data_IF_472693779356
#
_entry.id   IF_472693779356
#
_cell.length_a   1.000
_cell.length_b   1.000
_cell.length_c   1.000
_cell.angle_alpha   90.00
_cell.angle_beta   90.00
_cell.angle_gamma   90.00
#
_symmetry.space_group_name_H-M   'P 1'
#
loop_
_entity.id
_entity.type
_entity.pdbx_description
1 polymer ?
#
# COMPACT_ATOMS: atom_id res chain seq x y z
N UNK A 1 -5.46 -16.56 -10.53
CA UNK A 1 -4.27 -15.72 -11.03
C UNK A 1 -3.47 -15.16 -9.79
N UNK A 2 -1.96 -15.15 -9.84
CA UNK A 2 -0.70 -14.68 -9.25
C UNK A 2 -0.01 -14.01 -9.77
N UNK A 3 -0.84 -12.03 -9.54
CA UNK A 3 0.44 -11.15 -9.94
C UNK A 3 1.33 -11.43 -8.98
N UNK A 4 2.66 -10.89 -9.85
CA UNK A 4 4.42 -10.42 -9.48
C UNK A 4 4.65 -9.56 -9.87
N UNK A 5 5.72 -9.12 -8.97
CA UNK A 5 6.69 -7.91 -9.65
C UNK A 5 7.58 -8.56 -10.06
N UNK A 6 8.54 -8.02 -11.25
CA UNK A 6 9.82 -7.83 -11.35
C UNK A 6 11.18 -7.93 -10.60
N UNK A 7 11.07 -7.51 -9.44
CA UNK A 7 11.31 -7.33 -8.40
C UNK A 7 11.74 -8.68 -7.51
N UNK A 8 11.49 -9.37 -7.67
CA UNK A 8 11.51 -10.84 -7.14
C UNK A 8 12.65 -11.23 -7.43
N UNK A 9 13.33 -11.90 -6.26
CA UNK A 9 14.62 -12.77 -6.05
C UNK A 9 14.21 -14.44 -7.13
N UNK A 10 15.18 -14.90 -7.29
CA UNK A 10 14.89 -16.63 -8.01
C UNK A 10 14.10 -17.08 -6.46
N UNK A 11 14.81 -17.07 -5.30
CA UNK A 11 14.17 -17.53 -4.11
C UNK A 11 12.94 -17.40 -3.92
N UNK A 12 12.42 -15.70 -4.02
CA UNK A 12 10.90 -15.28 -4.10
C UNK A 12 10.14 -16.04 -5.28
N UNK A 13 10.83 -16.57 -6.13
CA UNK A 13 9.99 -17.15 -7.29
C UNK A 13 9.63 -18.49 -7.26
N UNK A 14 10.38 -19.37 -7.13
CA UNK A 14 10.72 -20.74 -6.45
C UNK A 14 9.56 -20.56 -5.62
N UNK A 15 9.42 -19.81 -4.24
CA UNK A 15 8.61 -20.06 -2.97
C UNK A 15 6.88 -19.32 -3.60
N UNK A 16 6.75 -18.59 -4.62
CA UNK A 16 5.66 -18.31 -5.22
C UNK A 16 4.45 -19.22 -6.25
N UNK A 17 5.83 -20.10 -7.24
CA UNK A 17 5.33 -20.94 -7.55
C UNK A 17 4.48 -22.03 -6.86
N UNK A 18 5.74 -22.17 -5.65
CA UNK A 18 5.29 -23.57 -4.58
C UNK A 18 4.05 -23.24 -3.94
N UNK A 19 4.17 -22.11 -3.49
CA UNK A 19 3.02 -21.92 -2.46
C UNK A 19 1.52 -21.29 -2.93
N UNK A 20 1.71 -20.98 -4.25
CA UNK A 20 0.64 -20.41 -4.96
C UNK A 20 0.66 -21.60 -5.93
N UNK A 21 1.37 -22.44 -5.61
CA UNK A 21 0.57 -24.39 -6.86
C UNK A 21 0.27 -23.78 -8.14
N UNK A 22 1.47 -22.62 -8.50
CA UNK A 22 1.49 -22.12 -10.23
C UNK A 22 1.48 -23.04 -11.10
N UNK A 23 0.42 -23.89 -12.21
CA UNK A 23 0.46 -24.56 -13.34
C UNK A 23 1.30 -23.71 -14.43
N UNK A 24 1.48 -22.56 -14.48
CA UNK A 24 1.68 -22.35 -15.36
C UNK A 24 2.63 -20.91 -15.02
N UNK A 25 3.51 -20.10 -15.92
CA UNK A 25 4.08 -18.98 -15.51
C UNK A 25 4.12 -18.07 -16.81
N UNK A 26 3.63 -17.05 -17.24
CA UNK A 26 4.10 -16.19 -17.78
C UNK A 26 5.06 -15.02 -17.80
N UNK A 27 6.29 -14.60 -18.08
CA UNK A 27 7.17 -14.25 -17.82
C UNK A 27 7.77 -13.61 -19.24
N UNK A 28 7.59 -12.19 -18.59
CA UNK A 28 8.87 -10.87 -19.54
C UNK A 28 10.56 -11.85 -20.13
N UNK A 29 10.60 -11.60 -21.27
CA UNK A 29 11.99 -11.95 -21.48
C UNK A 29 13.51 -11.52 -20.88
N UNK A 30 13.46 -10.53 -20.07
CA UNK A 30 14.64 -10.27 -19.33
C UNK A 30 14.37 -10.88 -17.54
N UNK A 31 13.43 -11.52 -17.23
CA UNK A 31 13.01 -12.14 -15.84
C UNK A 31 13.19 -13.53 -16.10
N UNK A 32 13.58 -14.44 -17.40
CA UNK A 32 13.65 -15.50 -17.67
C UNK A 32 14.48 -17.00 -16.77
N UNK A 33 15.76 -16.17 -16.53
CA UNK A 33 16.85 -16.50 -15.34
C UNK A 33 16.20 -16.52 -14.41
N UNK A 34 15.25 -15.70 -13.23
CA UNK A 34 15.03 -16.27 -12.16
C UNK A 34 14.31 -17.11 -11.87
N UNK A 35 13.91 -17.91 -13.34
CA UNK A 35 12.75 -19.31 -12.91
C UNK A 35 13.83 -20.72 -13.16
N UNK A 36 14.88 -20.56 -13.18
CA UNK A 36 15.64 -21.50 -13.17
C UNK A 36 15.60 -22.44 -11.63
N UNK A 37 15.70 -23.47 -11.74
CA UNK A 37 15.18 -24.64 -10.73
C UNK A 37 13.43 -24.18 -10.10
N UNK A 38 13.01 -23.78 -10.82
CA UNK A 38 11.33 -24.03 -10.85
C UNK A 38 11.11 -25.49 -11.37
N UNK A 39 10.15 -26.13 -10.67
CA UNK A 39 9.69 -27.17 -11.32
C UNK A 39 9.67 -27.86 -12.81
N UNK A 40 9.77 -28.98 -13.31
CA UNK A 40 10.07 -29.04 -14.33
C UNK A 40 8.54 -29.07 -15.15
N UNK A 41 7.12 -29.55 -14.22
CA UNK A 41 6.10 -29.55 -14.31
C UNK A 41 4.90 -28.31 -14.66
N UNK A 42 5.81 -27.76 -14.55
CA UNK A 42 5.66 -25.74 -14.53
C UNK A 42 5.62 -25.48 -16.13
N UNK A 43 4.33 -24.92 -16.71
CA UNK A 43 4.28 -24.76 -18.00
C UNK A 43 4.87 -23.07 -18.37
N UNK A 44 5.55 -22.76 -18.94
CA UNK A 44 6.83 -21.79 -19.14
C UNK A 44 6.22 -21.03 -20.04
N UNK A 45 5.44 -20.29 -20.13
CA UNK A 45 5.63 -19.12 -21.49
C UNK A 45 6.29 -17.73 -21.36
N UNK A 46 7.30 -17.80 -22.30
CA UNK A 46 8.07 -16.06 -22.64
C UNK A 46 6.75 -15.32 -23.11
N UNK A 47 7.47 -14.04 -22.65
CA UNK A 47 6.66 -12.69 -23.56
C UNK A 47 7.85 -12.03 -24.38
N UNK A 48 8.02 -11.49 -24.86
CA UNK A 48 9.38 -11.32 -25.99
C UNK A 48 10.30 -11.70 -27.08
N UNK A 49 11.27 -11.91 -27.13
CA UNK A 49 11.54 -13.06 -27.78
C UNK A 49 11.55 -14.46 -27.17
N UNK A 50 11.69 -15.16 -28.87
CA UNK A 50 11.81 -16.72 -28.17
C UNK A 50 12.48 -17.12 -27.67
N UNK A 51 12.59 -18.41 -26.41
CA UNK A 51 13.64 -18.82 -25.58
C UNK A 51 13.60 -20.51 -25.64
N UNK A 52 14.08 -21.25 -25.90
CA UNK A 52 14.76 -22.18 -25.85
C UNK A 52 13.67 -23.23 -24.79
N UNK A 53 13.15 -24.04 -24.69
CA UNK A 53 12.37 -24.44 -23.40
C UNK A 53 11.26 -23.97 -23.21
N UNK A 54 10.96 -22.58 -23.69
CA UNK A 54 9.76 -22.03 -23.65
C UNK A 54 8.70 -22.00 -24.55
N UNK A 55 7.37 -22.13 -23.89
CA UNK A 55 6.54 -21.37 -25.25
C UNK A 55 6.59 -20.06 -25.41
N UNK A 56 6.07 -19.43 -26.44
CA UNK A 56 5.93 -18.13 -26.34
C UNK A 56 4.82 -17.88 -26.36
N UNK A 57 4.02 -16.46 -25.37
CA UNK A 57 2.65 -15.86 -25.65
C UNK A 57 2.33 -15.74 -27.10
N UNK A 58 3.35 -15.42 -28.13
CA UNK A 58 2.30 -15.46 -29.74
C UNK A 58 2.32 -16.48 -30.32
N UNK A 59 2.58 -17.57 -30.01
CA UNK A 59 1.80 -19.15 -30.04
C UNK A 59 -0.15 -18.56 -30.24
N UNK A 60 -0.16 -18.19 -28.77
CA UNK A 60 -1.64 -18.04 -28.23
C UNK A 60 -2.62 -16.97 -29.80
N UNK A 61 -1.75 -16.54 -30.34
CA UNK A 61 -2.46 -15.69 -31.55
C UNK A 61 -2.80 -16.24 -32.58
N UNK A 62 -2.24 -17.84 -32.61
CA UNK A 62 -2.71 -18.83 -33.91
C UNK A 62 -3.59 -20.00 -33.52
N UNK A 63 -4.00 -20.04 -31.79
CA UNK A 63 -5.03 -20.14 -31.80
C UNK A 63 -6.80 -19.94 -31.86
N UNK A 64 -7.92 -20.92 -31.81
CA UNK A 64 -9.13 -20.68 -32.01
C UNK A 64 -9.73 -19.36 -31.46
N UNK A 65 -10.18 -18.50 -31.88
CA UNK A 65 -10.71 -17.37 -30.85
C UNK A 65 -11.87 -17.70 -30.31
N UNK A 66 -12.21 -18.92 -30.62
CA UNK A 66 -13.40 -19.71 -29.91
C UNK A 66 -12.85 -19.97 -28.38
N UNK A 67 -13.51 -19.69 -27.70
CA UNK A 67 -12.67 -19.96 -26.27
C UNK A 67 -14.41 -20.73 -25.81
N UNK A 68 -14.29 -21.91 -25.11
CA UNK A 68 -15.42 -22.89 -24.66
C UNK A 68 -14.80 -23.08 -23.19
N UNK A 69 -15.65 -22.73 -22.39
CA UNK A 69 -14.89 -23.16 -20.55
C UNK A 69 -14.79 -24.32 -20.65
N UNK A 70 -14.16 -24.95 -19.53
CA UNK A 70 -14.33 -26.36 -18.99
C UNK A 70 -16.10 -26.23 -18.24
N UNK A 71 -16.35 -25.17 -17.48
CA UNK A 71 -17.43 -25.11 -16.54
C UNK A 71 -17.81 -23.91 -16.28
N UNK A 72 -18.78 -24.00 -15.47
CA UNK A 72 -19.71 -22.22 -15.26
C UNK A 72 -18.75 -22.02 -14.34
N UNK A 73 -17.89 -20.38 -14.56
CA UNK A 73 -17.65 -19.62 -13.11
C UNK A 73 -18.33 -19.00 -12.23
N UNK A 74 -18.08 -19.39 -11.16
CA UNK A 74 -19.23 -19.00 -10.13
C UNK A 74 -18.48 -17.64 -9.44
N UNK A 75 -19.22 -16.58 -8.84
CA UNK A 75 -18.62 -15.63 -8.38
C UNK A 75 -18.28 -15.98 -6.99
N UNK A 76 -17.86 -17.01 -6.48
CA UNK A 76 -17.52 -17.66 -5.28
C UNK A 76 -16.03 -18.52 -5.83
N UNK A 77 -16.19 -18.48 -6.67
CA UNK A 77 -14.29 -18.92 -7.05
C UNK A 77 -13.24 -18.10 -7.17
N UNK A 78 -12.01 -18.87 -7.14
CA UNK A 78 -11.04 -18.16 -6.59
C UNK A 78 -10.80 -17.24 -8.29
N UNK A 79 -10.16 -15.94 -7.80
CA UNK A 79 -9.96 -14.88 -8.95
C UNK A 79 -8.56 -14.92 -9.11
N UNK A 80 -7.98 -14.08 -7.96
CA UNK A 80 -6.49 -13.70 -7.86
C UNK A 80 -6.50 -14.57 -6.33
N UNK A 81 -5.14 -14.54 -6.08
CA UNK A 81 -4.12 -15.13 -4.91
C UNK A 81 -2.68 -14.24 -4.91
N UNK A 82 -2.87 -13.02 -4.07
CA UNK A 82 -1.65 -12.07 -3.62
C UNK A 82 -1.14 -12.08 -2.14
N UNK A 83 0.32 -12.31 -2.50
CA UNK A 83 1.11 -12.05 -1.26
C UNK A 83 1.41 -11.15 -0.32
N UNK A 84 0.89 -11.03 0.88
CA UNK A 84 1.13 -10.00 1.69
C UNK A 84 2.32 -10.00 1.84
N UNK A 85 3.11 -8.30 2.11
CA UNK A 85 4.50 -8.28 2.66
C UNK A 85 4.71 -8.17 4.21
N UNK A 86 4.57 -9.66 4.72
CA UNK A 86 4.11 -9.63 6.07
C UNK A 86 5.78 -8.85 6.77
N UNK A 87 5.61 -7.80 7.68
CA UNK A 87 6.12 -7.08 8.04
C UNK A 87 7.20 -8.37 9.41
N UNK A 88 6.82 -9.19 9.43
CA UNK A 88 7.11 -10.23 10.67
C UNK A 88 7.16 -11.58 10.63
N UNK A 89 6.80 -11.94 9.68
CA UNK A 89 6.24 -13.42 9.16
C UNK A 89 6.36 -13.78 7.95
N UNK A 90 6.66 -15.02 7.05
CA UNK A 90 6.72 -15.53 5.96
C UNK A 90 5.32 -15.03 5.64
N UNK A 91 5.45 -14.63 3.87
CA UNK A 91 4.74 -13.64 3.14
C UNK A 91 2.84 -14.91 3.26
N UNK A 92 1.94 -14.40 3.47
CA UNK A 92 0.66 -14.79 3.80
C UNK A 92 0.21 -15.01 2.10
N UNK A 93 -0.68 -15.94 1.67
CA UNK A 93 -1.46 -16.11 0.46
C UNK A 93 -2.76 -15.58 0.25
N UNK A 94 -3.18 -14.41 -0.02
CA UNK A 94 -4.94 -13.64 0.07
C UNK A 94 -5.32 -14.23 -1.40
N UNK A 95 -6.86 -14.58 -0.53
CA UNK A 95 -7.75 -15.48 -2.00
C UNK A 95 -8.69 -14.64 -2.19
N UNK A 96 -9.13 -14.03 -3.08
CA UNK A 96 -9.93 -12.90 -3.82
C UNK A 96 -10.72 -13.98 -4.62
N UNK A 97 -12.30 -13.54 -4.65
CA UNK A 97 -13.30 -14.46 -5.52
C UNK A 97 -13.40 -13.50 -6.23
N UNK A 98 -14.22 -14.27 -7.92
CA UNK A 98 -14.84 -13.50 -8.65
C UNK A 98 -15.63 -12.18 -8.38
N UNK A 99 -16.03 -11.78 -7.02
CA UNK A 99 -17.48 -11.06 -6.73
C UNK A 99 -16.68 -10.25 -5.67
N UNK A 100 -15.41 -10.65 -4.98
CA UNK A 100 -14.47 -9.84 -3.61
C UNK A 100 -13.70 -8.54 -4.73
N UNK A 101 -13.31 -8.76 -5.93
CA UNK A 101 -12.50 -7.95 -6.22
C UNK A 101 -13.41 -6.88 -7.38
N UNK A 102 -14.00 -7.65 -8.14
CA UNK A 102 -14.76 -7.08 -9.38
C UNK A 102 -15.44 -5.94 -8.32
N UNK A 103 -16.52 -6.35 -7.77
CA UNK A 103 -17.66 -5.54 -6.90
C UNK A 103 -16.97 -4.94 -6.11
N UNK A 104 -16.32 -5.35 -5.02
CA UNK A 104 -15.80 -4.91 -3.30
C UNK A 104 -14.52 -3.43 -3.95
N UNK A 105 -14.23 -3.21 -5.23
CA UNK A 105 -13.69 -2.15 -5.75
C UNK A 105 -14.72 -1.11 -6.44
N UNK A 106 -16.03 -1.20 -6.24
CA UNK A 106 -17.03 -0.50 -6.32
C UNK A 106 -16.79 1.49 -5.08
N UNK A 107 -16.42 0.36 -3.86
CA UNK A 107 -15.92 1.41 -2.94
C UNK A 107 -14.59 2.32 -3.54
N UNK A 108 -13.70 1.70 -4.02
CA UNK A 108 -12.32 2.05 -4.50
C UNK A 108 -12.38 3.16 -5.67
N UNK A 109 -13.40 3.07 -6.50
CA UNK A 109 -14.06 3.42 -7.61
C UNK A 109 -14.66 4.78 -7.04
N UNK A 110 -15.46 4.71 -5.94
CA UNK A 110 -16.17 6.10 -5.29
C UNK A 110 -14.99 6.81 -4.62
N UNK A 111 -14.06 6.19 -3.59
CA UNK A 111 -12.77 6.75 -3.30
C UNK A 111 -12.26 7.72 -3.95
N UNK A 112 -11.89 6.81 -5.32
CA UNK A 112 -10.93 8.04 -6.23
C UNK A 112 -12.16 8.95 -6.78
N UNK A 113 -12.95 9.04 -7.18
CA UNK A 113 -14.05 9.52 -7.84
C UNK A 113 -13.85 9.84 -9.29
N UNK A 114 -13.44 8.42 -9.65
CA UNK A 114 -13.87 7.78 -11.45
C UNK A 114 -14.84 8.33 -11.77
N UNK A 115 -15.18 8.30 -13.33
CA UNK A 115 -16.33 8.90 -13.82
C UNK A 115 -15.88 8.53 -15.38
N UNK A 116 -16.83 8.29 -16.04
CA UNK A 116 -16.71 7.40 -17.91
C UNK A 116 -15.82 8.69 -18.18
N UNK A 117 -15.08 8.42 -18.83
CA UNK A 117 -14.12 9.32 -20.11
C UNK A 117 -13.04 9.78 -19.24
N UNK A 118 -12.91 9.32 -17.37
CA UNK A 118 -11.89 9.94 -17.48
C UNK A 118 -10.52 8.72 -18.04
N UNK A 119 -9.24 9.20 -17.83
CA UNK A 119 -7.92 8.92 -18.30
C UNK A 119 -7.22 8.09 -16.68
N UNK A 120 -7.32 7.16 -16.42
CA UNK A 120 -6.77 7.34 -15.22
C UNK A 120 -5.34 6.47 -15.14
N UNK A 121 -4.34 6.78 -14.39
CA UNK A 121 -3.28 6.43 -14.55
C UNK A 121 -2.97 6.25 -12.52
N UNK A 122 -2.37 5.03 -12.41
CA UNK A 122 -1.73 4.45 -11.07
C UNK A 122 -0.55 3.80 -11.33
N UNK A 123 0.35 4.74 -10.04
CA UNK A 123 1.69 4.46 -10.17
C UNK A 123 1.31 3.47 -9.11
N UNK A 124 2.25 1.85 -9.83
CA UNK A 124 2.10 0.74 -8.80
C UNK A 124 2.25 -0.53 -9.73
N UNK A 125 2.85 -1.17 -9.23
CA UNK A 125 3.50 -2.63 -9.53
C UNK A 125 2.26 -3.59 -9.81
N UNK A 126 1.86 -4.44 -10.68
CA UNK A 126 0.90 -5.75 -10.69
C UNK A 126 0.97 -6.69 -9.93
N UNK A 127 2.57 -6.94 -9.10
CA UNK A 127 2.42 -7.38 -7.74
C UNK A 127 1.96 -7.25 -7.04
N UNK A 128 1.70 -6.25 -6.66
CA UNK A 128 0.71 -5.81 -5.34
C UNK A 128 -0.67 -5.45 -5.74
N UNK A 129 -1.59 -5.79 -4.40
CA UNK A 129 -3.07 -5.33 -4.65
C UNK A 129 -3.43 -4.61 -4.90
N UNK A 130 -2.41 -3.49 -4.40
CA UNK A 130 -2.95 -1.85 -5.07
C UNK A 130 -3.07 -1.44 -6.31
N UNK A 131 -2.30 -2.29 -7.22
CA UNK A 131 -2.35 -2.07 -8.62
C UNK A 131 -3.59 -3.00 -9.51
N UNK A 132 -4.35 -4.10 -8.86
CA UNK A 132 -5.58 -4.83 -8.97
C UNK A 132 -6.49 -3.11 -8.88
N UNK A 133 -6.59 -2.87 -7.77
CA UNK A 133 -7.41 -1.72 -7.19
C UNK A 133 -8.19 -0.50 -7.91
N UNK A 134 -6.67 -0.21 -8.46
CA UNK A 134 -6.62 1.06 -8.95
C UNK A 134 -6.37 1.14 -10.77
N UNK A 135 -5.90 0.45 -11.04
CA UNK A 135 -5.19 0.02 -12.23
C UNK A 135 -6.17 -0.95 -13.29
N UNK A 136 -6.84 -2.10 -12.60
CA UNK A 136 -7.91 -2.57 -12.70
C UNK A 136 -9.21 -2.56 -12.67
N UNK A 137 -9.74 -2.86 -11.47
CA UNK A 137 -11.09 -3.00 -11.02
C UNK A 137 -11.70 -1.60 -11.06
N UNK A 138 -11.31 -0.90 -10.18
CA UNK A 138 -11.86 0.99 -9.90
C UNK A 138 -12.23 1.17 -11.74
N UNK A 139 -11.16 1.54 -12.32
CA UNK A 139 -11.05 2.58 -13.81
C UNK A 139 -12.07 1.82 -14.18
N UNK A 140 -12.30 0.22 -14.83
CA UNK A 140 -13.18 -0.31 -15.42
C UNK A 140 -14.69 -0.33 -15.21
N UNK A 141 -14.88 -0.20 -13.66
CA UNK A 141 -16.26 -0.27 -13.01
C UNK A 141 -16.57 1.17 -12.95
N UNK A 142 -15.64 2.43 -13.37
CA UNK A 142 -16.15 3.47 -13.78
C UNK A 142 -16.25 3.77 -15.50
N UNK A 143 -15.79 2.69 -16.34
CA UNK A 143 -15.73 3.20 -17.38
C UNK A 143 -14.69 3.60 -17.98
N UNK A 144 -13.48 4.08 -16.88
CA UNK A 144 -12.51 5.19 -17.26
C UNK A 144 -11.34 4.28 -18.22
N UNK A 145 -10.69 5.09 -19.06
CA UNK A 145 -9.40 4.61 -19.76
C UNK A 145 -8.62 4.06 -18.81
N UNK A 146 -7.44 3.20 -18.67
CA UNK A 146 -6.96 3.07 -17.90
C UNK A 146 -5.23 2.91 -18.48
N UNK A 147 -4.45 4.03 -18.47
CA UNK A 147 -2.92 4.50 -18.52
C UNK A 147 -2.02 3.72 -17.99
N UNK A 148 -1.34 3.19 -19.40
CA UNK A 148 -0.48 2.13 -18.37
C UNK A 148 1.24 3.06 -19.11
N UNK A 149 2.16 3.17 -18.23
CA UNK A 149 3.21 4.04 -18.39
C UNK A 149 4.51 2.90 -18.05
N UNK A 150 5.27 2.02 -18.61
CA UNK A 150 6.67 1.23 -18.96
C UNK A 150 7.43 2.34 -18.29
N UNK A 151 8.24 1.79 -17.35
CA UNK A 151 9.67 2.19 -16.84
C UNK A 151 10.29 1.42 -16.48
N UNK A 152 11.51 1.08 -16.26
CA UNK A 152 12.52 0.79 -15.76
C UNK A 152 13.01 1.02 -14.36
N UNK A 153 13.21 2.38 -14.01
CA UNK A 153 13.17 3.27 -12.98
C UNK A 153 11.87 4.66 -12.81
N UNK A 154 11.47 4.69 -11.70
CA UNK A 154 10.56 6.32 -11.21
C UNK A 154 11.52 7.44 -11.54
N UNK A 155 11.22 7.91 -12.50
CA UNK A 155 11.71 9.29 -12.38
C UNK A 155 10.52 10.71 -12.60
N UNK A 156 10.68 11.40 -11.31
CA UNK A 156 9.53 12.06 -11.08
C UNK A 156 9.53 13.48 -12.40
N UNK A 157 10.44 13.40 -12.66
CA UNK A 157 10.17 14.54 -14.01
C UNK A 157 9.44 13.93 -15.38
N UNK A 158 9.87 12.75 -15.74
CA UNK A 158 9.42 11.97 -16.39
C UNK A 158 7.54 11.54 -16.54
N UNK A 159 7.90 11.48 -14.94
CA UNK A 159 6.12 11.50 -14.92
C UNK A 159 5.13 12.74 -14.79
N UNK A 160 5.62 13.88 -13.94
CA UNK A 160 5.21 14.93 -14.49
C UNK A 160 5.24 15.30 -16.53
N UNK A 161 5.98 15.23 -16.76
CA UNK A 161 5.95 15.19 -18.25
C UNK A 161 4.44 14.56 -19.18
N UNK A 162 4.53 13.02 -18.61
CA UNK A 162 3.20 12.42 -18.84
C UNK A 162 2.26 12.39 -18.69
N UNK A 163 1.83 13.19 -17.13
CA UNK A 163 0.94 14.18 -16.86
C UNK A 163 0.33 14.68 -17.93
N UNK A 164 1.09 15.46 -18.05
CA UNK A 164 0.35 16.49 -19.22
C UNK A 164 -0.04 15.73 -20.76
N UNK A 165 1.11 15.71 -21.34
CA UNK A 165 1.25 15.17 -22.55
C UNK A 165 -0.03 14.29 -23.10
N UNK A 166 -0.38 13.29 -21.86
CA UNK A 166 -0.71 12.09 -21.94
C UNK A 166 -2.82 13.31 -21.39
N UNK A 167 -2.96 14.05 -20.99
CA UNK A 167 -3.79 14.27 -20.43
C UNK A 167 -4.36 13.37 -19.16
N UNK A 168 -3.96 13.32 -18.44
CA UNK A 168 -4.46 12.70 -17.45
C UNK A 168 -5.48 12.90 -15.93
N UNK A 169 -6.01 12.94 -16.09
CA UNK A 169 -7.04 13.41 -15.51
C UNK A 169 -7.51 12.97 -13.95
N UNK A 170 -6.50 11.45 -14.15
CA UNK A 170 -7.10 11.15 -12.36
C UNK A 170 -5.77 10.15 -12.03
N UNK A 171 -5.14 10.53 -10.57
CA UNK A 171 -3.68 9.58 -10.47
C UNK A 171 -3.86 9.23 -9.16
N UNK A 172 -3.81 7.85 -9.03
CA UNK A 172 -3.89 7.23 -7.68
C UNK A 172 -1.93 6.67 -7.96
N UNK A 173 -1.22 7.59 -6.15
CA UNK A 173 -0.18 7.20 -6.20
C UNK A 173 0.36 7.17 -4.77
N UNK A 174 1.55 5.97 -4.40
CA UNK A 174 1.95 5.77 -3.20
C UNK A 174 2.46 7.28 -2.58
N UNK A 175 2.41 7.12 -0.98
CA UNK A 175 2.98 8.33 -0.90
C UNK A 175 4.53 8.60 -1.00
N UNK A 176 5.09 7.51 -1.29
CA UNK A 176 6.71 7.87 -1.36
C UNK A 176 6.87 8.44 -2.72
N UNK A 177 5.67 8.06 -3.67
CA UNK A 177 5.81 8.55 -5.25
C UNK A 177 5.68 10.31 -4.88
N UNK A 178 4.40 10.66 -4.23
CA UNK A 178 4.37 11.76 -3.60
C UNK A 178 5.37 12.48 -3.09
N UNK A 179 5.80 11.98 -2.38
CA UNK A 179 7.09 12.94 -1.83
C UNK A 179 8.39 13.31 -2.69
N UNK A 180 8.42 12.25 -3.55
CA UNK A 180 9.26 12.55 -4.68
C UNK A 180 9.11 13.61 -6.16
N UNK A 181 7.20 13.65 -5.88
CA UNK A 181 7.20 14.27 -7.22
C UNK A 181 6.99 15.50 -5.94
N UNK A 182 6.84 16.60 -5.51
CA UNK A 182 6.90 17.43 -4.52
C UNK A 182 8.06 18.25 -4.38
N UNK A 183 9.13 17.33 -4.81
CA UNK A 183 11.08 17.76 -4.85
C UNK A 183 11.17 18.64 -6.51
N UNK A 184 10.00 18.32 -7.09
CA UNK A 184 9.83 18.97 -8.70
C UNK A 184 9.43 20.44 -8.64
N UNK A 185 9.60 21.03 -9.54
CA UNK A 185 8.48 22.39 -9.47
C UNK A 185 7.14 21.94 -10.13
N UNK A 186 6.49 21.92 -9.58
CA UNK A 186 4.66 21.39 -9.90
C UNK A 186 4.29 22.56 -10.14
N UNK A 187 4.42 24.01 -9.82
CA UNK A 187 3.14 24.54 -10.35
C UNK A 187 3.66 25.23 -12.16
N UNK A 188 5.48 24.71 -12.30
CA UNK A 188 5.62 24.85 -13.80
C UNK A 188 4.77 23.50 -15.06
N UNK A 189 4.27 22.87 -14.14
CA UNK A 189 3.52 21.47 -15.23
C UNK A 189 1.85 22.20 -15.31
N UNK A 190 1.59 22.17 -16.14
CA UNK A 190 -0.19 22.57 -17.10
C UNK A 190 -0.95 21.03 -16.77
N UNK A 191 -1.52 20.51 -15.56
CA UNK A 191 -2.03 19.41 -15.47
C UNK A 191 -3.06 19.50 -15.60
N UNK A 192 -3.78 18.19 -16.24
CA UNK A 192 -5.93 18.16 -16.16
C UNK A 192 -6.04 17.69 -15.22
N UNK A 193 -5.30 17.28 -14.00
CA UNK A 193 -5.42 16.33 -12.98
C UNK A 193 -7.06 16.70 -12.82
N UNK A 194 -8.10 16.21 -12.18
CA UNK A 194 -9.04 16.74 -11.50
C UNK A 194 -9.41 15.74 -10.41
N UNK A 195 -8.95 14.62 -10.36
CA UNK A 195 -8.88 13.69 -9.09
C UNK A 195 -7.27 13.11 -8.52
N UNK A 196 -7.28 13.42 -7.20
CA UNK A 196 -5.96 12.61 -7.08
C UNK A 196 -5.90 12.35 -5.70
N UNK A 197 -5.03 10.97 -5.05
CA UNK A 197 -5.52 10.27 -4.31
C UNK A 197 -4.08 8.91 -4.15
N UNK A 198 -3.54 9.17 -2.89
CA UNK A 198 -3.06 8.49 -2.03
C UNK A 198 -3.37 7.09 -1.25
N UNK A 199 -2.56 5.68 -1.00
CA UNK A 199 -3.14 5.04 -0.43
C UNK A 199 -1.62 3.93 -0.20
N UNK A 200 -1.26 3.30 0.73
CA UNK A 200 -0.23 2.36 1.13
C UNK A 200 0.16 2.49 2.25
N UNK A 201 0.72 4.11 2.22
CA UNK A 201 0.96 4.52 3.84
C UNK A 201 0.39 5.85 4.08
N UNK A 202 1.12 5.74 5.15
CA UNK A 202 -0.14 7.10 5.80
C UNK A 202 0.74 8.38 4.72
N UNK A 203 -0.15 9.23 4.64
CA UNK A 203 -0.03 10.51 4.03
C UNK A 203 0.50 11.62 4.55
N UNK A 204 1.27 12.31 4.28
CA UNK A 204 1.62 13.58 4.98
C UNK A 204 1.47 14.61 5.03
N UNK A 205 0.73 15.59 6.07
CA UNK A 205 -0.05 16.82 5.62
C UNK A 205 0.43 17.78 4.45
N UNK A 206 1.55 18.09 4.92
CA UNK A 206 2.83 18.75 4.37
C UNK A 206 2.57 18.64 2.78
N UNK A 207 2.81 17.35 2.48
CA UNK A 207 2.89 16.78 0.95
C UNK A 207 0.82 17.42 0.34
N UNK A 208 0.07 17.29 1.29
CA UNK A 208 -1.19 17.42 0.87
C UNK A 208 -0.87 18.92 0.63
N UNK A 209 -0.54 19.91 1.19
CA UNK A 209 -0.68 21.33 1.15
C UNK A 209 0.39 22.06 -0.15
N UNK A 210 1.88 21.24 -0.19
CA UNK A 210 2.48 21.71 -1.46
C UNK A 210 1.83 21.36 -2.58
N UNK A 211 1.01 20.12 -3.17
CA UNK A 211 -0.14 19.69 -4.02
C UNK A 211 -0.98 20.66 -3.95
N UNK A 212 -1.41 21.10 -3.30
CA UNK A 212 -2.74 21.93 -3.19
C UNK A 212 -2.26 23.11 -3.94
N UNK A 213 -1.31 23.66 -3.00
CA UNK A 213 -0.62 25.12 -3.47
C UNK A 213 -0.49 25.16 -4.67
N UNK A 214 0.07 24.01 -5.52
CA UNK A 214 0.81 23.99 -6.63
C UNK A 214 -0.27 24.14 -7.94
N UNK A 215 -0.55 23.12 -7.51
CA UNK A 215 -2.00 22.57 -8.74
C UNK A 215 -3.41 22.93 -8.50
N UNK A 216 -4.06 23.71 -7.03
CA UNK A 216 -5.74 23.44 -6.46
C UNK A 216 -6.09 22.56 -6.03
N UNK A 217 -5.16 21.01 -6.09
CA UNK A 217 -5.94 20.13 -5.82
C UNK A 217 -5.56 19.39 -4.75
N UNK A 218 -6.51 18.75 -3.64
CA UNK A 218 -5.83 17.91 -2.80
C UNK A 218 -5.78 16.88 -3.24
N UNK A 219 -5.01 16.40 -2.41
CA UNK A 219 -4.68 14.58 -2.09
C UNK A 219 -5.25 14.17 -1.05
N UNK A 220 -6.31 13.11 -1.82
CA UNK A 220 -7.19 12.34 -0.41
C UNK A 220 -6.37 11.04 -0.81
N UNK A 221 -6.24 11.10 1.36
CA UNK A 221 -5.87 9.73 1.79
C UNK A 221 -7.09 8.42 1.44
N UNK A 222 -6.63 7.30 1.54
CA UNK A 222 -7.24 6.09 1.80
C UNK A 222 -6.61 5.02 2.49
N UNK A 223 -7.44 4.02 2.93
CA UNK A 223 -6.55 2.79 3.95
C UNK A 223 -7.37 1.75 3.11
N UNK A 224 -6.87 0.21 2.88
CA UNK A 224 -7.61 -0.36 2.89
C UNK A 224 -6.09 -1.62 2.67
N UNK A 225 -6.35 -2.82 2.72
CA UNK A 225 -5.38 -3.74 2.75
C UNK A 225 -5.74 -4.87 1.47
N UNK A 226 -4.63 -5.68 1.27
CA UNK A 226 -4.33 -6.87 0.07
C UNK A 226 -5.53 -7.86 1.00
N UNK A 227 -5.89 -7.51 2.27
CA UNK A 227 -7.15 -8.52 2.35
C UNK A 227 -8.68 -8.05 2.25
N UNK A 228 -8.62 -6.84 1.42
CA UNK A 228 -9.70 -5.79 1.56
C UNK A 228 -9.47 -5.20 0.21
N UNK A 229 -10.72 -3.72 -0.08
CA UNK A 229 -10.36 -3.26 -0.89
C UNK A 229 -10.40 -1.66 -0.15
N UNK A 230 -10.47 -0.88 -0.72
CA UNK A 230 -10.71 0.63 0.00
C UNK A 230 -11.62 0.82 0.89
N UNK A 231 -11.35 0.38 2.24
CA UNK A 231 -12.14 0.57 3.27
C UNK A 231 -13.09 1.87 4.09
N UNK A 232 -11.67 2.46 4.09
CA UNK A 232 -12.10 3.92 4.31
C UNK A 232 -11.66 5.11 3.53
N UNK A 233 -11.76 6.14 3.65
CA UNK A 233 -11.23 7.53 2.74
C UNK A 233 -11.66 8.56 2.68
N UNK A 234 -11.43 9.09 2.04
CA UNK A 234 -12.10 10.75 1.64
C UNK A 234 -12.40 10.82 0.02
N UNK A 235 -13.95 10.39 -0.08
CA UNK A 235 -14.47 10.45 -1.41
C UNK A 235 -14.87 12.41 -1.73
N UNK A 236 -14.77 12.03 -3.00
CA UNK A 236 -14.87 13.94 -3.95
C UNK A 236 -16.48 14.49 -2.91
N UNK A 237 -16.35 16.18 -2.64
CA UNK A 237 -17.16 16.78 -2.36
C UNK A 237 -17.24 16.46 -0.71
N UNK A 238 -16.64 15.63 0.09
CA UNK A 238 -16.20 16.09 1.14
C UNK A 238 -15.11 16.40 1.58
N UNK A 239 -14.92 17.23 2.63
CA UNK A 239 -13.97 18.16 3.70
C UNK A 239 -12.93 17.10 3.83
N UNK A 240 -11.95 17.22 3.20
CA UNK A 240 -10.44 16.60 3.71
C UNK A 240 -9.69 17.44 4.78
N UNK A 241 -9.71 15.97 5.73
CA UNK A 241 -9.44 16.13 7.19
C UNK A 241 -7.59 16.12 7.05
N UNK A 242 -6.66 16.52 6.77
CA UNK A 242 -5.40 16.40 6.48
C UNK A 242 -4.95 15.50 7.80
N UNK A 243 -3.73 14.47 7.46
CA UNK A 243 -3.33 13.31 8.69
C UNK A 243 -4.44 12.26 9.02
N UNK A 244 -5.78 12.54 8.10
CA UNK A 244 -6.66 11.47 8.43
C UNK A 244 -7.20 10.73 7.17
N UNK A 245 -7.40 9.01 7.54
CA UNK A 245 -7.83 8.29 6.58
C UNK A 245 -8.78 8.66 5.66
N UNK A 246 -9.61 9.28 6.62
CA UNK A 246 -11.35 9.68 6.28
C UNK A 246 -12.12 8.69 6.57
N UNK A 247 -13.61 8.61 6.08
CA UNK A 247 -14.75 8.04 7.03
C UNK A 247 -15.03 6.67 6.31
N UNK A 248 -15.51 5.64 6.88
CA UNK A 248 -15.76 4.41 6.15
C UNK A 248 -16.17 4.63 4.69
N UNK A 249 -15.87 3.88 3.66
CA UNK A 249 -16.60 4.08 2.61
C UNK A 249 -18.13 3.05 1.95
N UNK A 250 -19.03 3.29 1.59
CA UNK A 250 -20.04 2.21 0.97
C UNK A 250 -19.47 0.75 0.78
N UNK A 251 -20.05 0.31 1.39
CA UNK A 251 -20.49 -1.48 1.14
C UNK A 251 -19.00 -2.07 3.14
N UNK A 252 -18.23 -1.03 3.61
CA UNK A 252 -17.59 -1.04 4.46
C UNK A 252 -18.67 -0.65 5.99
N UNK A 253 -18.71 -1.65 6.69
CA UNK A 253 -19.13 -1.46 8.37
C UNK A 253 -17.79 -1.16 9.43
N UNK A 254 -17.13 -0.23 9.52
CA UNK A 254 -15.75 0.01 10.31
C UNK A 254 -15.95 0.53 11.77
N UNK A 255 -15.10 -0.72 12.43
CA UNK A 255 -15.62 -0.45 13.78
C UNK A 255 -14.60 -0.14 14.80
N UNK A 256 -14.00 0.13 15.64
CA UNK A 256 -13.09 0.14 16.66
C UNK A 256 -13.20 -0.80 17.84
N UNK A 257 -12.03 -1.78 17.98
CA UNK A 257 -12.46 -2.40 19.62
C UNK A 257 -11.03 -2.25 20.31
N UNK A 258 -11.05 -2.41 21.73
CA UNK A 258 -9.99 -2.72 22.33
C UNK A 258 -9.16 -3.78 22.20
N UNK A 259 -8.32 -4.50 22.74
CA UNK A 259 -7.96 -5.62 22.83
C UNK A 259 -9.16 -6.99 23.64
N UNK A 260 -9.98 -6.65 23.86
CA UNK A 260 -10.98 -7.32 24.86
C UNK A 260 -11.72 -7.64 23.78
N UNK A 261 -11.61 -6.79 22.35
CA UNK A 261 -12.89 -6.92 21.41
C UNK A 261 -14.14 -5.57 22.06
N UNK A 262 -14.17 -5.22 22.80
CA UNK A 262 -14.86 -3.94 23.21
C UNK A 262 -15.14 -2.88 22.37
N UNK A 263 -16.19 -2.25 21.91
CA UNK A 263 -15.83 -0.83 20.99
C UNK A 263 -14.92 -0.02 21.86
N UNK A 264 -14.34 0.96 21.48
CA UNK A 264 -13.74 1.96 21.30
C UNK A 264 -13.23 3.09 20.80
N UNK A 265 -12.50 3.91 21.53
CA UNK A 265 -12.86 5.52 20.42
C UNK A 265 -11.29 5.03 19.64
N UNK A 266 -10.55 4.77 20.51
CA UNK A 266 -9.19 4.54 19.37
C UNK A 266 -8.82 2.49 19.63
N UNK A 267 -8.57 1.91 18.85
CA UNK A 267 -8.47 0.29 18.78
C UNK A 267 -8.20 0.14 17.86
N UNK A 268 -8.38 -1.44 17.61
CA UNK A 268 -8.31 -1.92 16.04
C UNK A 268 -9.10 -1.86 14.97
N UNK A 269 -8.78 -1.42 14.05
CA UNK A 269 -9.80 -1.54 13.23
C UNK A 269 -10.35 -2.95 12.70
N UNK A 270 -11.52 -3.01 12.49
CA UNK A 270 -12.32 -4.17 12.80
C UNK A 270 -13.82 -4.15 11.56
N UNK A 271 -13.85 -5.53 10.92
CA UNK A 271 -15.14 -5.27 10.34
C UNK A 271 -15.72 -6.65 10.67
N UNK A 272 -16.77 -5.97 10.50
CA UNK A 272 -18.12 -6.73 11.08
C UNK A 272 -18.50 -8.16 10.40
N UNK A 273 -17.94 -9.47 10.49
CA UNK A 273 -18.37 -10.64 9.83
C UNK A 273 -20.27 -10.69 9.30
N UNK A 274 -21.21 -9.94 10.34
CA UNK A 274 -22.21 -10.47 10.71
C UNK A 274 -23.06 -9.91 9.41
N UNK A 275 -22.62 -8.38 8.91
CA UNK A 275 -22.46 -7.65 7.48
C UNK A 275 -21.03 -8.07 6.85
N UNK A 276 -20.66 -8.86 6.78
CA UNK A 276 -19.67 -9.48 5.64
C UNK A 276 -19.46 -8.78 4.80
N UNK A 277 -18.35 -7.62 4.43
CA UNK A 277 -18.30 -6.95 3.10
C UNK A 277 -18.06 -7.45 2.18
N UNK A 278 -18.38 -7.22 1.23
CA UNK A 278 -18.37 -8.38 -0.76
C UNK A 278 -16.37 -8.19 -0.86
N UNK A 279 -15.86 -7.07 -0.36
CA UNK A 279 -14.54 -6.78 -0.83
C UNK A 279 -13.58 -6.89 0.21
N UNK A 280 -14.43 -8.03 1.16
CA UNK A 280 -13.38 -8.64 2.40
C UNK A 280 -12.92 -10.06 1.71
N UNK A 281 -11.58 -10.57 1.78
CA UNK A 281 -10.83 -11.89 1.10
C UNK A 281 -11.89 -13.13 1.50
N UNK A 282 -11.54 -14.23 1.09
CA UNK A 282 -12.19 -15.58 1.10
C UNK A 282 -11.11 -16.21 2.34
N UNK A 283 -9.86 -15.52 2.96
CA UNK A 283 -9.12 -16.24 3.69
C UNK A 283 -7.30 -16.30 3.42
N UNK A 284 -7.00 -16.60 3.63
CA UNK A 284 -5.59 -16.96 3.28
C UNK A 284 -5.24 -18.71 3.08
N UNK A 285 -4.90 -18.49 1.77
CA UNK A 285 -4.48 -19.81 1.04
C UNK A 285 -3.69 -21.07 2.03
N UNK A 286 -4.25 -22.30 1.99
CA UNK A 286 -3.39 -23.15 2.36
C UNK A 286 -3.28 -22.94 3.93
N UNK A 287 -3.99 -21.99 4.86
CA UNK A 287 -3.51 -21.31 6.04
C UNK A 287 -5.08 -20.86 6.88
N UNK A 288 -5.73 -22.16 7.14
CA UNK A 288 -7.03 -21.96 8.14
C UNK A 288 -6.66 -21.43 9.46
N UNK A 289 -5.40 -21.97 10.25
CA UNK A 289 -5.52 -20.93 11.40
C UNK A 289 -4.52 -19.61 11.23
N UNK A 290 -4.25 -19.16 10.54
CA UNK A 290 -4.21 -17.77 10.07
C UNK A 290 -5.37 -16.78 9.68
N UNK A 291 -6.62 -17.41 9.17
CA UNK A 291 -7.96 -17.23 8.76
C UNK A 291 -8.68 -17.11 9.95
N UNK A 292 -8.80 -18.11 10.52
CA UNK A 292 -9.25 -18.40 12.24
C UNK A 292 -9.20 -17.10 12.90
N UNK A 293 -7.59 -16.93 12.92
CA UNK A 293 -7.04 -15.65 14.04
C UNK A 293 -7.46 -14.38 13.03
N UNK A 294 -7.26 -13.75 12.01
CA UNK A 294 -7.56 -12.60 11.57
C UNK A 294 -9.40 -12.34 11.20
N UNK A 295 -10.31 -13.89 11.45
CA UNK A 295 -11.56 -13.88 11.23
C UNK A 295 -12.12 -14.61 13.05
N UNK A 296 -12.04 -14.01 13.75
CA UNK A 296 -12.22 -14.06 15.09
C UNK A 296 -13.61 -13.09 15.95
N UNK A 297 -13.99 -13.70 16.70
CA UNK A 297 -15.18 -13.05 17.36
C UNK A 297 -16.24 -12.21 16.40
N UNK A 298 -16.52 -12.69 16.02
CA UNK A 298 -17.34 -12.18 15.10
C UNK A 298 -17.10 -10.76 13.74
N UNK A 299 -15.92 -10.44 13.46
CA UNK A 299 -14.96 -9.56 12.75
C UNK A 299 -13.61 -10.04 12.48
N UNK A 300 -13.54 -9.21 10.98
CA UNK A 300 -12.08 -9.81 10.74
C UNK A 300 -11.23 -8.41 11.49
N UNK A 301 -10.16 -8.69 11.81
CA UNK A 301 -8.86 -8.13 12.34
C UNK A 301 -8.16 -7.45 11.18
N UNK A 302 -7.85 -6.15 11.56
CA UNK A 302 -6.86 -5.69 10.64
C UNK A 302 -5.05 -5.49 11.13
N UNK A 303 -5.30 -5.78 11.98
CA UNK A 303 -4.06 -5.07 13.12
C UNK A 303 -3.71 -4.32 12.95
N UNK A 304 -4.12 -3.17 12.26
CA UNK A 304 -3.90 -1.47 12.06
C UNK A 304 -4.68 -0.78 13.16
N UNK A 305 -4.31 -0.05 13.79
CA UNK A 305 -4.58 0.42 15.19
C UNK A 305 -5.56 2.26 14.14
N UNK A 306 -6.63 2.90 14.94
CA UNK A 306 -6.86 4.02 14.44
C UNK A 306 -7.66 4.48 15.80
N UNK A 307 -7.92 5.94 15.53
CA UNK A 307 -8.28 6.18 16.64
C UNK A 307 -9.86 7.32 15.70
N UNK A 308 -11.01 7.34 16.34
CA UNK A 308 -11.91 7.95 15.98
C UNK A 308 -12.01 9.88 16.44
N UNK A 309 -12.43 10.63 15.88
CA UNK A 309 -12.66 12.11 15.97
C UNK A 309 -13.86 12.00 16.19
N UNK A 310 -14.35 13.03 16.75
CA UNK A 310 -15.88 13.47 17.53
C UNK A 310 -16.65 13.92 15.51
N UNK A 311 -15.78 14.22 14.91
CA UNK A 311 -16.33 14.98 13.30
C UNK A 311 -16.89 13.40 12.61
N UNK A 312 -16.62 11.76 12.96
CA UNK A 312 -16.56 10.54 12.75
C UNK A 312 -15.11 10.22 11.46
N UNK A 313 -14.23 11.12 11.33
CA UNK A 313 -12.70 11.15 10.59
C UNK A 313 -11.81 9.93 11.49
N UNK A 314 -11.36 9.14 11.21
CA UNK A 314 -10.61 7.83 11.06
C UNK A 314 -9.11 8.65 11.65
N UNK A 315 -8.26 8.43 12.11
CA UNK A 315 -6.40 8.93 12.18
C UNK A 315 -6.04 7.70 12.28
N UNK A 316 -4.58 7.15 11.47
CA UNK A 316 -4.21 6.22 11.54
C UNK A 316 -3.20 6.64 12.52
N UNK A 317 -3.04 5.43 13.39
CA UNK A 317 -2.22 5.33 14.89
C UNK A 317 -1.06 4.00 14.91
N UNK A 318 -1.26 3.12 13.79
CA UNK A 318 -0.10 2.18 13.45
C UNK A 318 -0.80 0.87 14.06
N UNK A 319 0.42 -0.26 13.30
CA UNK A 319 -0.11 -1.57 13.44
C UNK A 319 0.56 -1.42 14.89
N UNK A 320 -0.86 -3.11 15.26
CA UNK A 320 -0.42 -3.42 16.50
C UNK A 320 0.44 -3.88 17.08
N UNK A 321 1.57 -4.44 15.94
CA UNK A 321 2.51 -4.89 16.74
C UNK A 321 3.78 -3.74 16.67
N UNK A 322 3.53 -2.72 15.79
CA UNK A 322 4.66 -1.44 15.70
C UNK A 322 4.03 -0.67 16.88
N UNK A 323 3.23 -0.31 17.36
CA UNK A 323 3.09 0.39 18.48
C UNK A 323 3.25 -0.27 19.63
N UNK A 324 4.44 0.60 20.50
CA UNK A 324 4.84 -0.07 21.96
C UNK A 324 4.55 0.60 23.09
N UNK A 325 4.67 0.54 23.98
CA UNK A 325 4.98 1.18 25.56
C UNK A 325 6.29 2.06 25.70
N UNK A 326 6.46 2.92 26.33
CA UNK A 326 7.38 3.52 26.92
C UNK A 326 6.47 3.96 28.05
N UNK A 327 7.39 3.28 29.52
CA UNK A 327 6.50 3.64 30.74
C UNK A 327 4.87 3.62 30.46
N UNK A 328 4.20 4.13 30.98
CA UNK A 328 2.38 3.95 30.49
C UNK A 328 2.18 5.01 29.55
N UNK A 329 2.77 5.18 28.78
CA UNK A 329 2.25 5.72 27.24
C UNK A 329 2.48 4.96 26.04
N UNK A 330 1.23 4.83 25.24
CA UNK A 330 1.36 4.17 23.79
C UNK A 330 1.98 4.98 23.18
N UNK A 331 2.89 4.25 22.08
CA UNK A 331 3.86 5.02 21.48
C UNK A 331 2.92 4.72 19.95
N UNK A 332 3.27 5.81 18.84
CA UNK A 332 3.16 5.25 17.80
C UNK A 332 4.33 6.04 16.98
N UNK A 333 4.73 4.70 16.41
CA UNK A 333 6.10 4.96 15.77
C UNK A 333 5.69 6.09 14.66
N UNK A 334 4.80 5.87 13.83
CA UNK A 334 4.31 6.72 12.32
C UNK A 334 4.13 7.82 13.00
N UNK A 335 3.19 8.40 14.29
CA UNK A 335 3.13 9.41 14.38
C UNK A 335 5.01 10.34 14.90
N UNK A 336 5.49 9.69 15.41
CA UNK A 336 7.16 10.48 15.64
C UNK A 336 7.63 10.27 14.40
N UNK A 337 7.49 9.59 13.57
CA UNK A 337 8.17 9.63 11.83
C UNK A 337 8.36 10.39 11.41
N UNK A 338 6.49 10.57 11.29
CA UNK A 338 5.56 12.14 10.47
C UNK A 338 6.15 13.50 11.07
N UNK A 339 6.74 13.42 12.49
CA UNK A 339 7.07 14.56 12.56
C UNK A 339 8.58 14.77 11.92
N UNK A 340 9.57 13.80 12.34
CA UNK A 340 10.75 13.92 11.90
C UNK A 340 10.77 14.08 10.78
N UNK A 341 10.29 13.70 9.72
CA UNK A 341 10.40 14.10 8.24
C UNK A 341 10.11 15.52 7.95
N UNK A 342 9.67 15.59 8.70
CA UNK A 342 9.14 17.55 8.76
C UNK A 342 10.38 18.31 9.01
N UNK A 343 11.44 17.61 9.61
CA UNK A 343 13.21 18.24 9.84
C UNK A 343 13.80 18.56 8.79
N UNK A 344 14.25 19.42 7.97
CA UNK A 344 14.65 19.62 6.09
C UNK A 344 15.70 18.95 6.14
N UNK A 345 16.43 18.16 6.86
CA UNK A 345 17.64 17.61 6.48
C UNK A 345 17.12 15.94 6.81
N UNK A 346 15.81 15.60 7.03
CA UNK A 346 15.51 14.14 7.61
C UNK A 346 15.12 13.88 6.26
N UNK A 347 15.13 12.07 5.20
CA UNK A 347 15.14 12.01 4.43
C UNK A 347 13.80 11.27 4.58
N UNK A 348 13.90 10.23 5.43
CA UNK A 348 13.19 8.99 5.92
C UNK A 348 13.52 9.02 7.22
N UNK A 349 12.73 8.34 8.01
CA UNK A 349 12.58 7.96 9.17
C UNK A 349 11.90 6.80 9.56
N UNK A 350 12.88 5.98 10.59
CA UNK A 350 12.16 4.86 11.32
C UNK A 350 12.12 4.61 12.54
N UNK A 351 11.55 4.59 13.44
CA UNK A 351 11.16 4.83 15.07
C UNK A 351 10.55 3.20 15.86
N UNK A 352 11.79 3.15 16.49
CA UNK A 352 11.59 1.47 17.44
C UNK A 352 11.29 1.75 18.80
N UNK A 353 11.35 0.66 19.42
CA UNK A 353 11.87 0.88 20.56
C UNK A 353 12.66 0.16 21.01
N UNK A 354 13.36 1.60 21.72
CA UNK A 354 14.68 0.65 22.43
C UNK A 354 14.82 0.67 23.88
N UNK A 355 14.99 -0.57 24.55
CA UNK A 355 15.26 -1.07 26.01
C UNK A 355 15.88 0.18 26.53
N UNK A 356 15.33 0.19 27.80
CA UNK A 356 15.36 1.60 29.11
C UNK A 356 15.13 1.00 30.38
N UNK A 357 16.69 1.01 31.06
CA UNK A 357 16.56 -0.18 32.57
C UNK A 357 15.62 1.01 33.10
N UNK A 358 14.68 2.13 32.86
CA UNK A 358 13.75 3.14 33.66
C UNK A 358 12.87 2.95 33.36
N UNK A 359 12.51 2.76 31.73
CA UNK A 359 11.34 3.63 31.15
C UNK A 359 10.84 2.08 30.74
N UNK A 360 10.96 0.77 30.52
CA UNK A 360 11.26 -0.55 29.94
C UNK A 360 11.49 -0.47 28.34
N UNK A 361 11.21 1.23 27.75
CA UNK A 361 11.67 1.78 26.04
C UNK A 361 11.55 2.86 26.16
N UNK A 362 11.97 3.03 25.29
CA UNK A 362 12.15 4.69 24.77
C UNK A 362 12.06 4.71 23.22
N UNK A 363 11.60 5.98 22.76
CA UNK A 363 12.09 5.80 21.03
C UNK A 363 13.22 6.19 20.80
N UNK A 364 14.11 4.99 19.50
CA UNK A 364 14.86 5.35 19.14
C UNK A 364 14.73 5.45 17.65
N UNK A 365 15.05 6.52 16.79
CA UNK A 365 14.95 7.02 15.50
C UNK A 365 16.03 6.46 14.85
N UNK A 366 15.92 6.24 13.53
CA UNK A 366 16.70 5.58 12.72
C UNK A 366 17.03 6.35 11.41
N UNK A 367 17.12 7.27 11.05
CA UNK A 367 17.00 8.33 9.99
C UNK A 367 17.91 8.31 8.96
N UNK A 368 17.41 8.41 7.38
CA UNK A 368 18.17 9.22 6.19
C UNK A 368 18.57 10.40 6.46
N UNK A 369 19.74 11.04 5.96
CA UNK A 369 20.23 12.00 5.88
C UNK A 369 19.78 12.84 4.38
N UNK A 370 18.90 13.50 4.06
CA UNK A 370 18.71 14.65 2.77
C UNK A 370 19.76 14.95 2.00
N UNK A 371 20.43 14.57 0.83
CA UNK A 371 21.12 15.39 -0.27
C UNK A 371 21.64 16.98 -0.01
N UNK A 372 22.37 17.05 0.30
CA UNK A 372 23.38 18.70 1.02
C UNK A 372 23.18 18.65 2.27
N UNK A 373 23.17 17.57 3.40
CA UNK A 373 23.35 17.94 4.78
C UNK A 373 24.21 16.74 4.98
N UNK A 374 24.91 16.85 6.16
CA UNK A 374 25.92 15.85 6.63
C UNK A 374 25.37 14.68 8.22
N UNK A 375 25.87 13.81 8.26
CA UNK A 375 25.52 13.19 9.54
C UNK A 375 26.04 13.58 10.44
N UNK A 376 25.98 14.26 11.69
CA UNK A 376 27.23 14.17 12.60
C UNK A 376 26.15 14.69 13.90
N UNK A 377 27.16 15.10 14.31
CA UNK A 377 26.56 15.60 16.55
C UNK A 377 25.67 16.91 16.18
N UNK A 378 26.14 17.87 15.40
CA UNK A 378 25.46 18.91 15.31
C UNK A 378 23.92 18.87 14.73
N UNK A 379 23.67 18.11 12.96
CA UNK A 379 22.61 17.46 13.06
C UNK A 379 21.76 16.84 13.63
N UNK A 380 22.31 15.63 14.36
CA UNK A 380 21.45 14.94 15.91
C UNK A 380 21.53 16.04 16.86
N UNK A 381 21.63 16.82 17.28
CA UNK A 381 21.28 18.03 18.47
C UNK A 381 20.42 18.91 17.35
N UNK A 382 20.38 19.31 16.87
CA UNK A 382 19.43 19.85 15.82
C UNK A 382 17.77 18.55 15.75
N UNK A 383 17.92 17.58 15.43
CA UNK A 383 17.03 16.67 15.20
C UNK A 383 16.29 16.75 16.81
N UNK A 384 16.89 16.13 17.61
CA UNK A 384 17.08 16.40 18.97
C UNK A 384 15.74 17.58 19.22
N UNK A 385 16.41 18.77 19.56
CA UNK A 385 15.85 20.69 19.70
C UNK A 385 14.10 20.05 18.59
N UNK A 386 14.51 19.87 17.62
CA UNK A 386 12.81 19.74 16.48
C UNK A 386 11.86 19.25 17.22
N UNK A 387 12.69 17.32 17.99
CA UNK A 387 11.84 16.31 18.40
C UNK A 387 11.00 17.33 19.96
N UNK A 388 12.09 18.03 20.28
CA UNK A 388 11.39 18.61 22.22
C UNK A 388 10.52 19.97 21.46
N UNK A 389 10.47 20.39 20.61
CA UNK A 389 10.08 21.77 20.14
C UNK A 389 8.49 20.95 19.54
N UNK A 390 8.70 20.21 18.48
CA UNK A 390 7.21 19.25 18.14
C UNK A 390 6.36 18.16 18.96
N UNK A 391 7.12 17.43 19.69
CA UNK A 391 6.37 16.24 21.12
C UNK A 391 6.52 16.62 22.02
N UNK A 392 5.40 16.09 22.55
CA UNK A 392 4.96 16.13 24.15
C UNK A 392 5.77 15.10 24.80
N UNK A 393 6.62 15.90 26.38
CA UNK A 393 7.69 15.29 26.75
C UNK A 393 7.60 13.44 26.35
N UNK A 394 6.32 13.10 26.81
CA UNK A 394 6.91 11.26 26.96
C UNK A 394 7.02 10.46 25.25
N UNK A 395 6.76 11.79 24.41
CA UNK A 395 6.90 11.10 22.46
C UNK A 395 8.20 11.83 22.19
N UNK A 396 9.13 12.17 23.04
CA UNK A 396 10.17 13.00 22.77
C UNK A 396 11.23 11.58 22.00
N UNK A 397 11.88 11.80 21.19
CA UNK A 397 13.14 10.94 20.33
C UNK A 397 14.34 10.91 21.99
N UNK A 398 14.57 9.50 22.02
CA UNK A 398 15.71 9.55 23.10
C UNK A 398 17.15 8.84 22.35
N UNK A 399 16.69 8.75 21.84
CA UNK A 399 18.11 7.69 20.95
C UNK A 399 17.85 8.33 19.87
N UNK A 400 19.12 8.46 18.45
CA UNK A 400 18.65 8.48 17.34
C UNK A 400 20.55 8.38 16.68
N UNK A 401 20.33 7.57 15.15
CA UNK A 401 21.51 6.87 14.55
C UNK A 401 21.39 7.52 13.18
N UNK A 402 21.91 7.71 12.08
CA UNK A 402 22.04 8.13 11.03
C UNK A 402 22.46 6.50 10.37
N UNK A 403 21.42 6.45 9.25
CA UNK A 403 21.74 4.78 8.79
C UNK A 403 20.62 4.74 7.63
N UNK A 404 21.40 3.90 6.58
CA UNK A 404 20.10 3.49 5.78
C UNK A 404 18.89 2.55 6.62
N UNK A 405 17.89 2.54 5.65
CA UNK A 405 16.52 1.82 6.72
C UNK A 405 16.04 0.67 5.71
N UNK A 406 15.96 0.09 6.40
CA UNK A 406 15.69 -1.90 5.49
C UNK A 406 14.42 -1.45 5.06
N UNK A 407 14.11 -1.93 3.73
CA UNK A 407 12.81 -1.65 2.77
C UNK A 407 12.71 -3.35 2.75
N UNK A 408 10.88 -3.28 2.77
CA UNK A 408 10.19 -4.54 1.68
C UNK A 408 10.46 -4.60 0.35
N UNK A 409 10.21 -5.45 -0.46
CA UNK A 409 10.32 -4.89 -1.72
C UNK A 409 9.71 -4.16 -2.60
N UNK A 410 8.43 -3.73 -1.69
CA UNK A 410 7.55 -2.84 -1.93
C UNK A 410 7.85 -1.59 -1.54
N UNK A 411 8.88 -1.66 -0.89
CA UNK A 411 9.45 -0.04 -0.43
C UNK A 411 9.17 0.49 1.03
N UNK A 412 8.45 -0.05 1.25
CA UNK A 412 8.22 0.06 2.82
C UNK A 412 9.22 -0.32 3.97
N UNK A 413 9.34 0.60 4.81
CA UNK A 413 10.30 0.24 6.14
C UNK A 413 10.25 -1.15 6.75
N UNK A 414 11.00 -1.69 7.26
CA UNK A 414 10.78 -2.71 8.06
C UNK A 414 11.39 -2.73 9.25
N UNK A 415 11.16 -2.48 10.29
CA UNK A 415 11.26 -2.05 11.53
C UNK A 415 11.69 -2.82 12.96
N UNK A 416 11.32 -4.35 12.21
CA UNK A 416 11.75 -5.85 12.89
C UNK A 416 13.06 -5.79 12.10
N UNK A 417 13.75 -5.29 11.28
CA UNK A 417 15.09 -5.34 11.19
C UNK A 417 16.38 -4.22 11.77
#
# INVERSE_FOLDING_TARGET
VLPATTQLSPDDVRDRVQLGEARFVVVDGAELGKFEGVDASVTRIAVGERVAGWHHIGDAYQASPTFVPDGVTRATDLLLLYFTSGTTSKPKLVEHTHQSYPVGHLSTMYWIGLQPGDIHWNISSPGWAKHAWSCFFAPWNAQACVFIYNFARFVPRDALDVLVQRNITTLCAPPTVWRMLVQEPLASYAVKLREIVGAGEPLNPEIIERVQSAWGITIRDGFGQTETTCQIGNPPGQPVVPGSMGRPLPGYRVDLVDPDDHPANEGEIVLSLASRPLGLMAGYSNNEKATAEAMRNGFYHTSDIAMRRDDGYLVYVGRADDVFKASDYRLSPFELESVLIEHEAIGEAAVVPSPDPVKLYVPKAYVTVRQGYEAGPELARAVFRFSREKLAPYKRIRRLQFSELPKTISGKIRRVD
#
